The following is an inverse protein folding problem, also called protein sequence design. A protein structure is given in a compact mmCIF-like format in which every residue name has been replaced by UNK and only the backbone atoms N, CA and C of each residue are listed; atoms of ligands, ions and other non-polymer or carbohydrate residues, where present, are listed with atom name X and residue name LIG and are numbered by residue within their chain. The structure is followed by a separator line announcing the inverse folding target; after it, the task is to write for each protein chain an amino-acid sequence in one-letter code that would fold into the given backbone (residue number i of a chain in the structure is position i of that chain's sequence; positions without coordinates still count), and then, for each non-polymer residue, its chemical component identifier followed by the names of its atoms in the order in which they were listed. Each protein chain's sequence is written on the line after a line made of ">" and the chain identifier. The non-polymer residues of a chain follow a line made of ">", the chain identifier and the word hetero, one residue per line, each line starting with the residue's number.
data_IF_649501316790
#
_entry.id   IF_649501316790
#
_cell.length_a   1.000
_cell.length_b   1.000
_cell.length_c   1.000
_cell.angle_alpha   90.00
_cell.angle_beta   90.00
_cell.angle_gamma   90.00
#
_symmetry.space_group_name_H-M   'P 1'
#
loop_
_entity.id
_entity.type
_entity.pdbx_description
1 polymer ?
#
# COMPACT_ATOMS: atom_id res chain seq x y z
N UNK A 1 21.79 34.06 5.36
CA UNK A 1 22.48 33.45 5.16
C UNK A 1 22.10 32.54 4.23
N UNK A 2 21.09 32.27 3.18
CA UNK A 2 20.73 31.10 2.20
C UNK A 2 20.61 31.51 1.21
N UNK A 3 21.56 31.65 0.81
CA UNK A 3 22.18 31.70 -0.88
C UNK A 3 21.92 30.11 -1.62
N UNK A 4 20.87 29.74 -1.72
CA UNK A 4 20.17 28.79 -2.31
C UNK A 4 20.55 29.31 -3.70
N UNK A 5 21.22 29.45 -4.58
CA UNK A 5 21.29 29.82 -5.76
C UNK A 5 20.31 29.15 -7.07
N UNK A 6 19.70 29.43 -6.88
CA UNK A 6 18.80 28.68 -8.30
C UNK A 6 19.30 29.13 -9.48
N UNK A 7 19.78 28.16 -10.22
CA UNK A 7 20.55 28.51 -11.32
C UNK A 7 22.02 28.10 -12.02
N UNK A 8 22.51 27.52 -10.53
CA UNK A 8 23.97 27.23 -11.32
C UNK A 8 24.86 26.43 -10.79
N UNK A 9 23.65 25.03 -11.29
CA UNK A 9 24.06 23.81 -11.69
C UNK A 9 24.77 23.02 -10.71
N UNK A 10 25.41 23.78 -9.77
CA UNK A 10 25.67 22.89 -8.15
C UNK A 10 24.65 21.97 -7.55
N UNK A 11 25.04 20.75 -7.87
CA UNK A 11 23.97 19.90 -6.97
C UNK A 11 24.68 19.54 -5.60
N UNK A 12 24.09 20.64 -4.33
CA UNK A 12 24.56 20.44 -3.18
C UNK A 12 23.65 19.45 -2.65
N UNK A 13 23.87 18.02 -2.32
CA UNK A 13 23.00 17.17 -1.90
C UNK A 13 23.00 16.81 -0.77
N UNK A 14 23.97 18.07 0.32
CA UNK A 14 23.71 18.20 1.58
C UNK A 14 22.95 19.02 1.77
N UNK A 15 22.23 19.97 1.01
CA UNK A 15 21.16 20.47 1.25
C UNK A 15 19.68 19.98 1.31
N UNK A 16 19.89 18.62 1.02
CA UNK A 16 18.65 17.94 0.68
C UNK A 16 18.25 16.66 1.76
N UNK A 17 17.51 16.46 2.68
CA UNK A 17 17.25 15.35 3.35
C UNK A 17 17.40 14.14 2.82
N UNK A 18 18.05 13.13 3.66
CA UNK A 18 17.82 11.98 2.23
C UNK A 18 16.59 11.22 2.51
N UNK A 19 16.34 10.71 0.92
CA UNK A 19 15.37 10.00 0.40
C UNK A 19 14.43 8.66 1.45
N UNK A 20 14.85 8.13 2.26
CA UNK A 20 14.84 7.73 3.13
C UNK A 20 13.97 7.83 4.33
N UNK A 21 14.08 8.90 4.80
CA UNK A 21 13.27 9.96 5.94
C UNK A 21 11.79 10.49 5.76
N UNK A 22 12.18 10.56 4.33
CA UNK A 22 10.47 11.60 3.98
C UNK A 22 9.60 10.63 4.00
N UNK A 23 8.20 12.04 4.23
CA UNK A 23 7.02 11.03 4.18
C UNK A 23 6.78 10.65 2.57
N UNK A 24 5.49 10.29 2.10
CA UNK A 24 5.72 10.10 0.47
C UNK A 24 4.95 11.72 -0.08
N UNK A 25 4.47 12.20 0.95
CA UNK A 25 4.32 13.96 -0.36
C UNK A 25 5.79 14.80 -0.09
N UNK A 26 6.49 14.74 0.76
CA UNK A 26 7.66 15.26 0.81
C UNK A 26 8.79 14.75 -0.66
N UNK A 27 8.68 12.85 -0.71
CA UNK A 27 9.05 12.31 -1.35
C UNK A 27 9.26 12.78 -2.81
N UNK A 28 7.46 12.91 -3.02
CA UNK A 28 6.78 12.96 -4.38
C UNK A 28 7.20 14.41 -4.93
N UNK A 29 7.16 15.52 -4.21
CA UNK A 29 7.03 16.78 -3.93
C UNK A 29 8.84 16.69 -4.50
N UNK A 30 9.92 16.51 -4.22
CA UNK A 30 11.06 17.02 -4.22
C UNK A 30 11.23 16.01 -5.72
N UNK A 31 10.85 14.75 -5.88
CA UNK A 31 10.81 14.14 -7.60
C UNK A 31 10.94 14.73 -7.98
N UNK A 32 8.81 15.50 -8.36
CA UNK A 32 8.91 16.87 -9.40
C UNK A 32 9.78 17.61 -9.18
N UNK A 33 10.24 17.98 -8.55
CA UNK A 33 11.59 19.51 -8.11
C UNK A 33 13.25 18.66 -9.45
N UNK A 34 13.23 17.60 -9.01
CA UNK A 34 14.27 16.75 -9.70
C UNK A 34 14.14 16.72 -11.04
N UNK A 35 12.83 16.07 -11.65
CA UNK A 35 12.87 16.29 -12.61
C UNK A 35 12.49 17.44 -13.77
N UNK A 36 12.14 18.55 -13.24
CA UNK A 36 11.76 19.75 -13.24
C UNK A 36 13.73 20.60 -13.39
N UNK A 37 14.38 20.12 -12.94
CA UNK A 37 15.49 20.19 -12.83
C UNK A 37 16.56 19.46 -13.64
N UNK A 38 16.14 18.50 -13.94
CA UNK A 38 16.63 17.92 -14.91
C UNK A 38 16.47 18.34 -16.77
N UNK A 39 15.38 18.54 -16.89
CA UNK A 39 14.19 18.89 -17.65
C UNK A 39 14.82 20.17 -18.22
N UNK A 40 15.74 21.11 -17.32
CA UNK A 40 16.23 22.46 -17.83
C UNK A 40 17.23 22.19 -18.66
N UNK A 41 18.22 21.34 -18.72
CA UNK A 41 19.31 20.71 -19.23
C UNK A 41 19.88 21.91 -18.80
N UNK A 42 20.45 22.72 -18.10
CA UNK A 42 21.69 23.53 -17.90
C UNK A 42 22.20 22.87 -17.18
N UNK A 43 23.03 21.60 -17.24
CA UNK A 43 23.99 21.11 -15.78
C UNK A 43 24.85 20.24 -17.07
N UNK A 44 26.25 20.33 -16.31
CA UNK A 44 26.99 19.26 -16.88
C UNK A 44 26.25 17.40 -16.89
N UNK A 45 27.25 16.68 -17.38
CA UNK A 45 26.47 15.42 -17.37
C UNK A 45 26.61 14.89 -16.06
N UNK A 46 28.25 15.01 -15.17
CA UNK A 46 28.36 14.42 -14.48
C UNK A 46 27.08 14.96 -13.05
N UNK A 47 26.58 16.00 -13.52
CA UNK A 47 25.57 16.68 -12.38
C UNK A 47 24.49 16.04 -12.86
N UNK A 48 23.87 16.02 -13.99
CA UNK A 48 22.87 15.26 -14.43
C UNK A 48 22.80 13.77 -13.78
N UNK A 49 23.60 12.93 -13.63
CA UNK A 49 23.52 11.71 -13.17
C UNK A 49 23.29 11.98 -11.65
N UNK A 50 24.00 13.11 -11.10
CA UNK A 50 23.79 13.10 -9.93
C UNK A 50 22.30 13.51 -9.06
N UNK A 51 21.57 13.96 -10.08
CA UNK A 51 20.20 14.58 -10.07
C UNK A 51 19.28 13.60 -10.21
N UNK A 52 19.76 12.17 -11.18
CA UNK A 52 18.88 11.11 -11.71
C UNK A 52 19.24 10.40 -10.85
N UNK A 53 20.42 9.93 -10.25
CA UNK A 53 20.32 9.23 -8.93
C UNK A 53 19.71 9.53 -7.56
N UNK A 54 19.64 10.60 -7.32
CA UNK A 54 18.63 11.26 -6.21
C UNK A 54 17.15 10.91 -6.84
N UNK A 55 16.69 11.39 -8.07
CA UNK A 55 15.63 10.50 -8.38
C UNK A 55 14.74 9.80 -8.44
N UNK A 56 15.82 8.35 -8.69
CA UNK A 56 15.26 6.97 -8.53
C UNK A 56 15.46 6.74 -7.29
N UNK A 57 16.39 7.29 -6.22
CA UNK A 57 16.19 6.91 -5.11
C UNK A 57 14.55 7.73 -4.14
N UNK A 58 14.04 8.90 -4.93
CA UNK A 58 13.00 9.22 -4.33
C UNK A 58 12.15 8.33 -4.86
N UNK A 59 12.04 7.60 -6.49
CA UNK A 59 10.88 7.29 -7.00
C UNK A 59 11.11 5.74 -6.06
N UNK A 60 11.70 5.21 -5.65
CA UNK A 60 11.92 3.74 -4.78
C UNK A 60 11.44 4.56 -3.61
N UNK A 61 11.26 5.49 -2.67
CA UNK A 61 11.36 5.59 -1.67
C UNK A 61 9.34 5.78 -1.59
N UNK A 62 8.93 6.65 -2.92
CA UNK A 62 7.58 6.58 -2.96
C UNK A 62 6.87 5.26 -2.92
N UNK A 63 7.16 4.16 -3.91
CA UNK A 63 7.03 2.77 -3.97
C UNK A 63 6.57 2.06 -2.80
N UNK A 64 8.34 2.35 -2.07
CA UNK A 64 7.89 1.97 -0.79
C UNK A 64 6.94 2.00 0.68
N UNK A 65 6.53 2.88 0.28
CA UNK A 65 5.27 4.32 1.35
C UNK A 65 3.95 3.57 0.35
N UNK A 66 3.55 3.77 -0.85
CA UNK A 66 2.97 3.27 -1.57
C UNK A 66 2.62 1.63 -1.34
N UNK A 67 3.27 0.68 -1.76
CA UNK A 67 3.20 -0.99 -1.08
C UNK A 67 2.56 -0.81 0.33
N UNK A 68 3.62 -0.17 1.22
CA UNK A 68 2.86 -0.69 2.63
C UNK A 68 1.84 -0.15 2.99
N UNK A 69 1.29 0.59 2.38
CA UNK A 69 -0.12 1.41 2.49
C UNK A 69 -1.01 0.41 1.68
N UNK A 70 -1.07 -0.10 0.41
CA UNK A 70 -1.51 -1.64 0.08
C UNK A 70 -2.19 -2.64 1.09
N UNK A 71 -0.82 -3.09 1.50
CA UNK A 71 -0.72 -4.26 2.63
C UNK A 71 -1.86 -4.13 3.45
N UNK A 72 -1.69 -2.93 4.08
CA UNK A 72 -2.29 -2.32 5.44
C UNK A 72 -3.70 -2.38 5.57
N UNK A 73 -3.86 -1.90 3.82
CA UNK A 73 -5.84 -1.85 3.20
C UNK A 73 -6.28 -3.19 2.83
N UNK A 74 -5.52 -4.16 2.64
CA UNK A 74 -5.25 -5.26 2.38
C UNK A 74 -5.76 -6.28 3.18
N UNK A 75 -5.07 -5.81 4.11
CA UNK A 75 -5.06 -6.46 5.73
C UNK A 75 -6.60 -6.28 6.17
N UNK A 76 -6.77 -5.05 6.53
CA UNK A 76 -8.20 -4.40 7.11
C UNK A 76 -9.50 -4.99 6.08
N UNK A 77 -9.46 -5.49 4.69
CA UNK A 77 -10.39 -5.61 4.06
C UNK A 77 -10.46 -7.67 4.12
N UNK A 78 -9.10 -7.98 4.55
CA UNK A 78 -9.36 -9.57 4.50
C UNK A 78 -9.66 -10.03 6.48
N UNK A 79 -9.54 -9.01 7.13
CA UNK A 79 -10.18 -9.37 8.08
C UNK A 79 -11.73 -9.06 8.54
N UNK A 80 -12.07 -8.53 7.27
CA UNK A 80 -13.42 -7.96 7.66
C UNK A 80 -14.31 -9.26 7.09
N UNK A 81 -13.85 -10.01 5.83
CA UNK A 81 -14.06 -11.65 4.61
C UNK A 81 -14.02 -12.59 5.91
N UNK A 82 -13.06 -12.68 7.00
CA UNK A 82 -13.10 -13.61 8.16
C UNK A 82 -13.95 -13.69 8.80
N UNK A 83 -14.37 -12.64 9.76
CA UNK A 83 -15.64 -12.17 10.72
C UNK A 83 -16.67 -12.48 9.96
N UNK A 84 -17.28 -12.73 8.77
CA UNK A 84 -18.14 -12.52 8.07
C UNK A 84 -18.79 -14.22 7.99
N UNK A 85 -17.60 -15.06 7.45
CA UNK A 85 -18.07 -16.50 7.32
C UNK A 85 -17.80 -17.23 8.48
N UNK A 86 -17.42 -16.87 9.76
CA UNK A 86 -17.46 -17.58 10.85
C UNK A 86 -19.00 -17.49 11.58
N UNK A 87 -19.38 -16.24 10.99
CA UNK A 87 -20.99 -15.93 11.92
C UNK A 87 -22.44 -17.12 11.02
N UNK A 88 -21.72 -17.46 9.72
CA UNK A 88 -22.65 -18.49 8.97
C UNK A 88 -22.67 -19.71 9.68
N UNK A 89 -21.91 -19.87 10.08
CA UNK A 89 -20.85 -21.39 10.61
C UNK A 89 -22.00 -21.89 12.33
N UNK A 90 -22.33 -21.44 12.97
CA UNK A 90 -22.89 -21.45 14.20
C UNK A 90 -24.04 -21.44 14.51
N UNK A 91 -24.94 -22.38 13.73
CA UNK A 91 -26.50 -22.09 14.34
C UNK A 91 -27.27 -23.49 13.03
N UNK A 92 -26.85 -24.19 13.21
CA UNK A 92 -27.28 -25.51 12.47
C UNK A 92 -27.14 -26.97 13.20
N UNK A 93 -27.34 -27.23 14.41
CA UNK A 93 -27.84 -28.60 14.88
C UNK A 93 -28.66 -28.50 16.25
N UNK A 94 -30.39 -28.96 15.71
CA UNK A 94 -31.00 -29.79 16.53
C UNK A 94 -32.12 -30.25 16.22
N UNK A 95 -32.09 -31.78 16.05
CA UNK A 95 -33.44 -32.35 14.99
C UNK A 95 -33.78 -32.61 15.84
N UNK A 96 -35.65 -31.90 15.85
CA UNK A 96 -36.71 -33.28 16.43
C UNK A 96 -37.66 -33.44 15.07
N UNK A 97 -37.99 -34.71 14.54
CA UNK A 97 -39.46 -34.24 15.18
C UNK A 97 -40.03 -35.47 15.85
N UNK A 98 -40.99 -35.17 16.52
CA UNK A 98 -42.21 -36.56 17.39
C UNK A 98 -42.70 -37.01 16.13
N UNK A 99 -43.07 -38.64 16.62
CA UNK A 99 -44.12 -39.30 17.33
C UNK A 99 -45.22 -39.52 16.13
N UNK A 100 -45.72 -41.03 16.67
CA UNK A 100 -46.50 -41.32 16.26
C UNK A 100 -47.76 -42.10 15.08
N UNK A 101 -47.68 -43.50 14.76
CA UNK A 101 -49.00 -44.10 14.84
C UNK A 101 -48.88 -45.27 13.48
N UNK A 102 -48.47 -46.20 14.17
CA UNK A 102 -49.50 -47.61 13.48
C UNK A 102 -49.74 -48.49 14.70
N UNK A 103 -50.79 -48.35 15.15
CA UNK A 103 -51.64 -49.92 15.84
C UNK A 103 -52.17 -50.58 14.65
N UNK A 104 -52.26 -51.57 14.33
CA UNK A 104 -53.42 -52.31 13.46
C UNK A 104 -52.82 -53.86 13.50
N UNK A 105 -52.56 -55.47 14.24
CA UNK A 105 -52.47 -56.21 14.22
C UNK A 105 -54.13 -57.13 12.97
N UNK A 106 -54.03 -57.77 12.54
CA UNK A 106 -54.36 -58.89 12.01
C UNK A 106 -54.39 -59.54 10.81
N UNK A 107 -54.11 -61.10 10.78
CA UNK A 107 -55.47 -62.11 9.94
C UNK A 107 -55.21 -61.71 8.12
N UNK A 108 -54.45 -62.69 7.24
CA UNK A 108 -54.54 -64.42 7.32
C UNK A 108 -55.61 -64.76 6.01
N UNK A 109 -54.93 -65.11 4.97
CA UNK A 109 -55.48 -65.73 4.03
C UNK A 109 -55.79 -65.09 2.66
#
# INVERSE_FOLDING_TARGET
>A
MTENTFGQGTPNNSAFPAPETLTYEQARDQLIETVKILELGQMSLDESLKYWERGEALAKRCEVLLNGAQERVEAALGSSQEGATKGASQGAAQEEPEGAAQEGETAGE
#
